data_IF_902553000086
#
_entry.id   IF_902553000086
#
_cell.length_a   1.000
_cell.length_b   1.000
_cell.length_c   1.000
_cell.angle_alpha   90.00
_cell.angle_beta   90.00
_cell.angle_gamma   90.00
#
_symmetry.space_group_name_H-M   'P 1'
#
loop_
_entity.id
_entity.type
_entity.pdbx_description
1 polymer ?
#
# COMPACT_ATOMS: atom_id res chain seq x y z
N UNK A 1 -6.07 -12.22 -9.34
CA UNK A 1 -5.25 -10.94 -10.29
C UNK A 1 -4.49 -9.89 -9.51
N UNK A 2 -3.24 -9.54 -9.90
CA UNK A 2 -2.59 -8.44 -8.92
C UNK A 2 -2.72 -7.39 -8.99
N UNK A 3 -3.08 -6.13 -7.72
CA UNK A 3 -3.08 -4.98 -8.16
C UNK A 3 -2.43 -3.90 -7.29
N UNK A 4 -1.92 -3.02 -8.01
CA UNK A 4 -0.65 -1.86 -7.18
C UNK A 4 -1.46 -1.20 -6.82
N UNK A 5 -1.84 -0.82 -5.32
CA UNK A 5 -1.86 0.55 -4.76
C UNK A 5 -0.77 1.37 -4.35
N UNK A 6 -0.73 2.77 -4.77
CA UNK A 6 0.36 4.03 -4.36
C UNK A 6 -1.02 4.69 -4.02
N UNK A 7 -0.07 4.97 -2.62
CA UNK A 7 -0.76 6.31 -1.82
C UNK A 7 0.06 7.53 -1.28
N UNK A 8 -0.31 8.64 -1.60
CA UNK A 8 0.77 9.53 -0.80
C UNK A 8 0.54 10.03 0.23
N UNK A 9 1.08 10.50 1.01
CA UNK A 9 0.84 11.18 2.26
C UNK A 9 0.70 12.53 1.95
N UNK A 10 -0.17 13.45 3.18
CA UNK A 10 -0.61 14.56 3.39
C UNK A 10 0.55 15.04 3.71
N UNK A 11 1.07 16.38 3.36
CA UNK A 11 2.52 17.43 4.33
C UNK A 11 1.80 17.33 5.72
N UNK A 12 3.17 16.69 6.24
CA UNK A 12 3.50 16.98 7.59
C UNK A 12 2.63 15.65 8.50
N UNK A 13 2.38 14.50 7.41
CA UNK A 13 1.62 13.61 8.36
C UNK A 13 2.56 12.55 8.83
N UNK A 14 3.64 12.65 8.83
CA UNK A 14 4.68 11.25 9.38
C UNK A 14 4.40 11.21 10.76
N UNK A 15 3.70 12.09 11.86
CA UNK A 15 3.35 11.72 12.84
C UNK A 15 2.28 10.87 13.10
N UNK A 16 1.43 11.02 12.08
CA UNK A 16 -0.28 10.62 12.07
C UNK A 16 0.13 9.21 11.92
N UNK A 17 1.45 9.10 10.78
CA UNK A 17 1.43 7.67 10.11
C UNK A 17 2.31 6.60 11.02
N UNK A 18 3.34 7.35 11.76
CA UNK A 18 4.10 6.16 12.91
C UNK A 18 3.27 5.84 14.17
N UNK A 19 1.99 6.67 14.74
CA UNK A 19 0.75 6.62 15.23
C UNK A 19 -0.21 5.83 15.02
N UNK A 20 -0.09 5.89 14.06
CA UNK A 20 -1.08 4.50 12.83
C UNK A 20 -0.34 3.36 12.58
N UNK A 21 0.72 3.08 12.33
CA UNK A 21 1.30 2.18 11.91
C UNK A 21 1.43 1.08 12.45
N UNK A 22 0.86 0.52 13.77
CA UNK A 22 0.62 -0.62 14.75
C UNK A 22 -0.68 -1.37 14.04
N UNK A 23 -1.89 -0.22 13.91
CA UNK A 23 -2.65 -0.78 13.39
C UNK A 23 -2.88 -1.23 11.74
N UNK A 24 -1.98 0.00 11.28
CA UNK A 24 -1.58 -0.42 9.84
C UNK A 24 -1.03 -1.86 9.80
N UNK A 25 -0.05 -2.78 10.31
CA UNK A 25 0.30 -3.72 10.34
C UNK A 25 -0.42 -5.04 10.43
N UNK A 26 -1.36 -4.75 11.68
CA UNK A 26 -2.41 -5.69 11.76
C UNK A 26 -3.52 -5.87 10.39
N UNK A 27 -3.13 -4.93 10.15
CA UNK A 27 -4.45 -4.81 8.79
C UNK A 27 -4.27 -5.73 7.65
N UNK A 28 -2.39 -5.33 7.65
CA UNK A 28 -1.65 -6.34 6.28
C UNK A 28 -1.38 -7.65 7.21
N UNK A 29 -1.03 -7.96 8.22
CA UNK A 29 -0.90 -9.13 8.91
C UNK A 29 -2.38 -9.73 8.64
N UNK A 30 -3.43 -9.47 8.29
CA UNK A 30 -4.66 -9.80 8.13
C UNK A 30 -4.84 -10.52 7.18
N UNK A 31 -4.05 -9.99 6.14
CA UNK A 31 -4.48 -9.69 4.48
C UNK A 31 -3.62 -11.19 3.98
N UNK A 32 -2.47 -11.10 4.58
CA UNK A 32 -1.13 -12.17 4.68
C UNK A 32 -1.13 -12.75 3.03
N UNK A 33 -0.98 -14.00 3.10
CA UNK A 33 -0.93 -14.47 1.51
C UNK A 33 -1.66 -13.53 0.43
N UNK A 34 -2.32 -12.49 0.36
CA UNK A 34 -3.02 -12.18 -0.35
C UNK A 34 -1.68 -10.92 -1.15
N UNK A 35 -0.54 -10.40 -0.02
CA UNK A 35 0.29 -9.42 -0.39
C UNK A 35 1.49 -10.28 -0.85
N UNK A 36 1.96 -9.31 -1.72
CA UNK A 36 2.97 -9.59 -2.89
C UNK A 36 4.02 -8.54 -2.22
N UNK A 37 3.63 -7.64 -2.35
CA UNK A 37 5.03 -6.80 -1.59
C UNK A 37 4.80 -5.91 -0.88
N UNK A 38 4.91 -4.39 0.08
CA UNK A 38 4.44 -4.07 0.77
C UNK A 38 5.73 -3.37 1.24
N UNK A 39 5.93 -1.71 1.12
CA UNK A 39 6.51 -0.97 1.69
C UNK A 39 6.31 0.39 1.88
N UNK A 40 6.84 1.61 2.53
CA UNK A 40 6.37 2.89 2.53
C UNK A 40 7.18 3.68 1.35
N UNK A 41 6.91 4.73 0.79
CA UNK A 41 7.75 5.56 -0.01
C UNK A 41 8.66 6.22 0.73
N UNK A 42 9.77 6.54 0.25
CA UNK A 42 10.67 7.34 1.07
C UNK A 42 11.18 9.05 0.23
N UNK A 43 10.92 10.01 1.27
CA UNK A 43 11.66 11.04 0.52
C UNK A 43 13.47 11.15 0.54
N UNK A 44 14.16 12.26 0.18
CA UNK A 44 15.38 12.29 0.17
C UNK A 44 16.19 11.90 1.50
N UNK A 45 15.32 12.18 2.35
CA UNK A 45 15.73 12.17 3.68
C UNK A 45 15.71 10.69 4.58
N UNK A 46 14.74 10.12 3.68
CA UNK A 46 14.92 8.41 4.21
C UNK A 46 13.19 8.50 5.28
N UNK A 47 12.85 9.70 5.10
CA UNK A 47 11.13 9.79 5.70
C UNK A 47 10.21 9.23 5.00
N UNK A 48 9.26 8.90 5.26
CA UNK A 48 8.08 8.04 5.12
C UNK A 48 7.20 8.79 5.03
N UNK A 49 6.65 8.96 3.18
CA UNK A 49 5.57 9.96 2.70
C UNK A 49 4.86 9.46 1.66
N UNK A 50 4.55 8.19 1.55
CA UNK A 50 3.55 6.82 1.15
C UNK A 50 3.68 6.31 1.43
N UNK A 51 2.97 4.93 0.41
CA UNK A 51 2.96 3.65 0.56
C UNK A 51 2.88 2.74 -1.08
N UNK A 52 3.38 1.65 -1.39
CA UNK A 52 3.06 0.89 -2.13
C UNK A 52 2.23 -0.17 -1.95
N UNK A 53 1.19 -0.97 -1.83
CA UNK A 53 0.84 -2.52 -1.17
C UNK A 53 0.95 -2.94 -3.19
N UNK A 54 1.07 -3.97 -3.19
CA UNK A 54 0.91 -4.85 -4.12
C UNK A 54 -0.35 -6.22 -3.90
N UNK A 55 -1.21 -6.63 -3.98
CA UNK A 55 -1.75 -7.08 -3.98
C UNK A 55 -2.52 -8.41 -4.72
N UNK A 56 -2.68 -9.41 -4.62
CA UNK A 56 -4.03 -10.28 -5.10
C UNK A 56 -5.30 -10.12 -4.54
N UNK A 57 -6.13 -9.51 -5.38
CA UNK A 57 -7.68 -9.46 -5.26
C UNK A 57 -8.21 -9.87 -6.73
N UNK A 58 -9.76 -10.22 -6.24
CA UNK A 58 -10.28 -10.90 -7.36
C UNK A 58 -10.77 -10.36 -8.41
N UNK A 59 -10.93 -8.59 -7.92
CA UNK A 59 -11.04 -8.03 -9.53
C UNK A 59 -10.97 -6.30 -8.77
N UNK A 60 -10.97 -5.22 -9.74
CA UNK A 60 -10.64 -3.73 -9.27
C UNK A 60 -11.60 -3.56 -8.14
N UNK A 61 -12.75 -3.65 -8.49
CA UNK A 61 -13.85 -3.04 -7.14
C UNK A 61 -13.50 -4.01 -5.60
N UNK A 62 -12.80 -5.02 -5.54
CA UNK A 62 -12.67 -5.26 -4.39
C UNK A 62 -10.91 -5.04 -3.73
N UNK A 63 -10.05 -4.76 -4.89
CA UNK A 63 -8.54 -4.15 -5.02
C UNK A 63 -9.10 -2.13 -4.14
N UNK A 64 -10.30 -1.48 -4.84
CA UNK A 64 -10.72 -0.60 -4.37
C UNK A 64 -11.09 -0.68 -2.64
N UNK A 65 -11.67 -1.50 -2.25
CA UNK A 65 -12.19 -1.59 -1.02
C UNK A 65 -11.28 -1.86 -0.22
N UNK A 66 -10.15 -2.87 -0.78
CA UNK A 66 -9.32 -3.29 0.42
C UNK A 66 -8.36 -2.06 0.29
N UNK A 67 -8.03 -1.67 -0.50
CA UNK A 67 -7.69 0.21 -0.25
C UNK A 67 -7.62 0.89 0.77
N UNK A 68 -9.55 1.25 0.66
CA UNK A 68 -10.02 1.90 1.57
C UNK A 68 -9.85 1.29 2.82
N UNK A 69 -9.81 0.31 2.80
CA UNK A 69 -9.76 -0.06 4.39
C UNK A 69 -8.49 0.13 5.27
N UNK A 70 -7.54 0.41 4.04
CA UNK A 70 -6.09 0.84 4.93
C UNK A 70 -6.24 1.53 5.86
N UNK A 71 -6.03 1.25 7.18
CA UNK A 71 -5.93 2.44 8.44
C UNK A 71 -5.59 4.05 8.33
N UNK A 72 -4.56 3.67 7.25
CA UNK A 72 -3.74 5.18 7.03
C UNK A 72 -5.09 6.42 6.67
N UNK A 73 -6.25 5.89 5.85
CA UNK A 73 -7.23 6.87 5.13
C UNK A 73 -7.61 7.43 6.91
N UNK A 74 -8.13 6.50 7.89
CA UNK A 74 -8.98 7.03 9.14
C UNK A 74 -7.99 7.87 10.03
N UNK A 75 -6.87 7.49 9.99
CA UNK A 75 -5.79 8.15 10.39
C UNK A 75 -5.36 9.83 10.07
N UNK A 76 -5.97 9.92 8.93
CA UNK A 76 -5.62 11.16 8.15
C UNK A 76 -4.27 11.77 7.48
N UNK A 77 -3.60 10.09 7.21
CA UNK A 77 -2.33 9.76 6.74
C UNK A 77 -2.40 10.21 4.83
N UNK A 78 -2.92 9.81 4.09
CA UNK A 78 -3.21 10.02 2.60
C UNK A 78 -4.07 11.30 2.39
N UNK A 79 -3.55 12.09 0.87
CA UNK A 79 -3.75 12.91 0.54
C UNK A 79 -4.48 12.01 -1.31
N UNK A 80 -3.64 11.16 -1.34
CA UNK A 80 -4.13 10.43 -2.42
C UNK A 80 -3.65 9.01 -3.01
N UNK A 81 -4.56 8.32 -3.45
CA UNK A 81 -4.33 6.74 -3.56
C UNK A 81 -5.01 6.49 -5.27
N UNK A 82 -4.08 5.76 -5.60
CA UNK A 82 -4.18 5.04 -6.92
C UNK A 82 -4.39 3.62 -7.02
N UNK A 83 -5.33 2.65 -7.70
CA UNK A 83 -5.39 1.59 -7.70
C UNK A 83 -5.36 1.11 -9.08
N UNK A 84 -4.52 0.16 -9.56
CA UNK A 84 -4.06 -0.31 -10.91
C UNK A 84 -3.71 -1.77 -10.99
N UNK A 85 -4.40 -2.16 -12.40
CA UNK A 85 -4.39 -3.86 -12.61
C UNK A 85 -3.42 -3.65 -12.82
N UNK A 86 -2.11 -4.70 -12.05
CA UNK A 86 -0.86 -4.58 -12.02
C UNK A 86 -0.24 -6.55 -13.02
N UNK A 87 0.67 -6.34 -13.58
CA UNK A 87 1.01 -7.55 -13.93
C UNK A 87 2.89 -7.40 -13.71
N UNK A 88 3.16 -9.11 -13.03
CA UNK A 88 4.66 -8.74 -13.10
C UNK A 88 5.07 -9.34 -14.31
N UNK A 89 6.26 -8.65 -14.47
CA UNK A 89 6.89 -9.34 -15.61
C UNK A 89 8.32 -10.13 -15.20
N UNK A 90 9.38 -9.62 -14.24
CA UNK A 90 10.23 -9.85 -13.29
C UNK A 90 10.24 -10.00 -12.15
N UNK A 91 10.67 -11.13 -11.27
CA UNK A 91 10.50 -11.20 -10.08
C UNK A 91 11.47 -11.43 -9.58
N UNK A 92 12.53 -11.11 -8.61
CA UNK A 92 13.75 -11.56 -8.09
C UNK A 92 14.36 -11.88 -8.98
N UNK A 93 14.66 -10.49 -9.89
CA UNK A 93 15.80 -11.08 -11.21
C UNK A 93 15.40 -11.65 -11.96
N UNK A 94 14.50 -12.72 -12.25
CA UNK A 94 13.84 -13.53 -13.45
C UNK A 94 12.65 -13.04 -13.47
N UNK A 95 12.55 -13.39 -15.25
CA UNK A 95 11.37 -13.12 -16.15
C UNK A 95 10.10 -14.11 -15.86
N UNK A 96 9.05 -13.47 -15.69
CA UNK A 96 8.01 -14.71 -15.00
C UNK A 96 6.83 -14.30 -15.92
N UNK A 97 6.50 -13.44 -16.90
CA UNK A 97 5.66 -13.43 -18.20
C UNK A 97 6.34 -13.06 -19.26
#
# INVERSE_FOLDING_TARGET
MLFAIVSYDKPDALERRLAARPKHLVWLEAAGPQLRYVGPLLDEEGKQRGSIVVTEQPDLEAARAFARADPFWGADVFATQTVHAFREVFRDGARVA
#
